data_IF_740420251085
#
_entry.id   IF_740420251085
#
_cell.length_a   1.000
_cell.length_b   1.000
_cell.length_c   1.000
_cell.angle_alpha   90.00
_cell.angle_beta   90.00
_cell.angle_gamma   90.00
#
_symmetry.space_group_name_H-M   'P 1'
#
loop_
_entity.id
_entity.type
_entity.pdbx_description
1 polymer ?
#
# COMPACT_ATOMS: atom_id res chain seq x y z
N UNK A 1 -15.89 -15.69 27.46
CA UNK A 1 -15.43 -16.81 26.94
C UNK A 1 -15.76 -17.33 25.10
N UNK A 2 -15.07 -17.33 24.22
CA UNK A 2 -15.40 -17.79 23.10
C UNK A 2 -14.13 -17.57 22.09
N UNK A 3 -12.72 -18.02 22.63
CA UNK A 3 -12.28 -19.62 22.62
C UNK A 3 -12.10 -19.48 20.66
N UNK A 4 -10.96 -19.11 20.96
CA UNK A 4 -10.06 -20.01 20.18
C UNK A 4 -10.82 -20.69 18.56
N UNK A 5 -10.73 -20.58 17.58
CA UNK A 5 -10.85 -21.58 16.32
C UNK A 5 -8.92 -21.47 15.72
N UNK A 6 -8.28 -21.89 16.40
CA UNK A 6 -7.27 -22.45 15.47
C UNK A 6 -7.69 -23.10 13.88
N UNK A 7 -6.58 -22.88 12.89
CA UNK A 7 -7.04 -23.23 11.39
C UNK A 7 -7.02 -24.56 11.63
N UNK A 8 -7.86 -25.43 11.96
CA UNK A 8 -7.83 -27.00 11.82
C UNK A 8 -7.36 -27.35 10.01
N UNK A 9 -6.26 -27.88 9.89
CA UNK A 9 -5.74 -28.43 9.04
C UNK A 9 -6.83 -29.51 8.04
N UNK A 10 -7.56 -29.39 7.82
CA UNK A 10 -8.69 -30.43 6.99
C UNK A 10 -9.73 -29.78 6.00
N UNK A 11 -9.46 -29.69 4.79
CA UNK A 11 -10.46 -28.91 3.61
C UNK A 11 -9.95 -30.00 2.64
N UNK A 12 -10.76 -30.65 1.93
CA UNK A 12 -10.78 -31.91 1.00
C UNK A 12 -10.21 -30.78 -0.49
N UNK A 13 -9.20 -30.91 -1.23
CA UNK A 13 -8.80 -30.71 -2.43
C UNK A 13 -9.63 -30.55 -3.36
N UNK A 14 -10.82 -31.30 -3.25
CA UNK A 14 -11.35 -31.45 -4.47
C UNK A 14 -13.04 -30.05 -4.70
N UNK A 15 -12.32 -29.01 -4.57
CA UNK A 15 -13.00 -28.13 -5.10
C UNK A 15 -12.57 -26.63 -5.80
N UNK A 16 -11.39 -27.17 -5.67
CA UNK A 16 -10.91 -25.81 -6.26
C UNK A 16 -10.92 -25.66 -7.77
N UNK A 17 -12.08 -24.50 -8.06
CA UNK A 17 -11.82 -24.16 -9.54
C UNK A 17 -10.71 -23.18 -10.09
N UNK A 18 -10.13 -23.43 -11.51
CA UNK A 18 -8.63 -23.95 -11.78
C UNK A 18 -8.59 -22.32 -11.93
N UNK A 19 -8.67 -21.10 -11.27
CA UNK A 19 -8.14 -19.87 -11.62
C UNK A 19 -6.75 -19.79 -11.87
N UNK A 20 -5.99 -19.90 -13.74
CA UNK A 20 -4.92 -19.56 -13.73
C UNK A 20 -4.33 -18.53 -13.32
N UNK A 21 -3.77 -17.75 -11.74
CA UNK A 21 -3.20 -16.67 -11.81
C UNK A 21 -1.55 -17.21 -12.56
N UNK A 22 -1.36 -16.05 -13.61
CA UNK A 22 -0.36 -15.67 -14.46
C UNK A 22 0.33 -15.34 -13.54
N UNK A 23 1.53 -15.57 -12.52
CA UNK A 23 2.53 -14.77 -12.06
C UNK A 23 3.70 -14.46 -13.11
N UNK A 24 3.80 -13.38 -13.47
CA UNK A 24 4.95 -12.84 -14.27
C UNK A 24 6.17 -12.27 -13.88
N UNK A 25 7.00 -12.95 -13.08
CA UNK A 25 8.07 -12.48 -12.40
C UNK A 25 9.09 -11.61 -13.18
N UNK A 26 9.17 -10.82 -13.21
CA UNK A 26 10.25 -9.60 -13.71
C UNK A 26 10.84 -9.58 -13.33
N UNK A 27 11.96 -10.45 -12.74
CA UNK A 27 13.18 -10.37 -12.52
C UNK A 27 14.39 -9.00 -13.09
N UNK A 28 13.96 -8.06 -12.61
CA UNK A 28 15.12 -6.92 -12.73
C UNK A 28 16.74 -6.84 -12.11
N UNK A 29 17.34 -6.71 -12.95
CA UNK A 29 18.80 -7.58 -12.23
C UNK A 29 19.49 -5.83 -11.73
N UNK A 30 19.25 -5.45 -10.92
CA UNK A 30 19.79 -3.94 -10.86
C UNK A 30 21.49 -3.98 -10.22
N UNK A 31 21.72 -4.19 -10.50
CA UNK A 31 23.45 -4.35 -9.95
C UNK A 31 23.88 -3.12 -9.08
N UNK A 32 23.63 -3.84 -7.60
CA UNK A 32 24.29 -2.92 -6.58
C UNK A 32 25.57 -2.80 -6.88
N UNK A 33 26.07 -1.61 -7.17
CA UNK A 33 27.32 -0.95 -7.05
C UNK A 33 27.66 -0.95 -5.18
N UNK A 34 28.47 -1.50 -4.69
CA UNK A 34 29.13 -1.35 -3.74
C UNK A 34 29.27 -0.03 -3.06
N UNK A 35 28.68 0.80 -2.21
CA UNK A 35 29.10 2.67 -1.73
C UNK A 35 30.11 1.77 -0.68
N UNK A 36 31.12 1.69 -0.39
CA UNK A 36 31.64 1.79 0.84
C UNK A 36 31.57 3.23 1.39
N UNK A 37 30.73 3.19 2.04
CA UNK A 37 30.28 4.28 3.20
C UNK A 37 31.05 3.91 4.68
N UNK A 38 32.44 4.02 4.88
CA UNK A 38 32.78 4.08 6.19
C UNK A 38 33.75 4.91 6.73
N UNK A 39 33.37 6.30 6.56
CA UNK A 39 34.50 6.89 7.16
C UNK A 39 33.56 8.00 8.12
N UNK A 40 33.63 7.95 8.85
CA UNK A 40 33.06 8.31 10.59
C UNK A 40 33.77 9.77 10.45
N UNK A 41 33.14 11.11 10.38
CA UNK A 41 33.35 12.60 10.98
C UNK A 41 32.95 12.25 12.32
N UNK A 42 34.16 13.10 12.80
CA UNK A 42 34.10 13.14 14.56
C UNK A 42 33.19 14.07 14.65
N UNK A 43 32.03 14.56 14.70
CA UNK A 43 31.41 15.90 14.98
C UNK A 43 31.41 15.69 16.81
N UNK A 44 31.43 16.96 17.32
CA UNK A 44 31.69 17.47 18.78
C UNK A 44 29.89 18.04 19.04
N UNK A 45 29.53 17.38 19.70
CA UNK A 45 28.41 17.48 20.62
C UNK A 45 28.54 18.93 21.27
N UNK A 46 27.02 19.80 21.09
CA UNK A 46 27.46 20.99 22.12
C UNK A 46 26.34 20.48 23.52
N UNK A 47 26.62 20.88 24.13
CA UNK A 47 26.79 20.80 25.70
C UNK A 47 25.49 22.21 25.55
N UNK A 48 24.22 21.87 25.58
CA UNK A 48 22.67 22.79 25.85
C UNK A 48 21.76 21.88 25.87
N UNK A 49 21.21 22.14 27.10
CA UNK A 49 19.73 21.05 27.12
C UNK A 49 18.68 21.83 26.71
N UNK A 50 18.64 21.18 25.14
CA UNK A 50 17.18 21.59 24.78
C UNK A 50 15.79 21.31 25.21
N UNK A 51 15.27 21.72 25.96
CA UNK A 51 13.74 20.95 26.42
C UNK A 51 13.10 20.71 25.22
N UNK A 52 12.55 19.50 25.34
CA UNK A 52 11.50 19.14 24.30
C UNK A 52 10.73 19.31 24.83
N UNK A 53 10.16 20.29 24.37
CA UNK A 53 8.57 21.09 24.58
C UNK A 53 8.04 21.56 23.48
N UNK A 54 7.79 21.29 22.31
CA UNK A 54 6.87 21.84 20.99
C UNK A 54 7.07 21.25 19.67
N UNK A 55 8.08 20.27 19.18
CA UNK A 55 7.15 19.13 18.45
C UNK A 55 6.46 18.12 18.18
N UNK A 56 5.15 18.54 18.95
CA UNK A 56 4.40 17.75 18.16
C UNK A 56 3.39 19.14 17.16
N UNK A 57 3.75 19.13 16.08
CA UNK A 57 2.61 20.22 15.68
C UNK A 57 1.56 19.31 15.06
N UNK A 58 0.46 19.13 15.59
CA UNK A 58 -0.44 18.85 15.01
C UNK A 58 -0.50 18.10 13.77
N UNK A 59 -0.07 16.78 13.71
CA UNK A 59 -0.75 15.99 12.25
C UNK A 59 -1.76 16.39 11.25
N UNK A 60 -2.58 16.87 12.12
CA UNK A 60 -4.44 17.54 11.64
C UNK A 60 -3.89 18.78 10.31
N UNK A 61 -2.56 19.48 10.23
CA UNK A 61 -2.57 20.78 9.91
C UNK A 61 -1.42 20.35 8.46
N UNK A 62 -1.17 19.11 8.30
CA UNK A 62 0.06 18.99 7.41
C UNK A 62 -0.96 18.72 5.78
N UNK A 63 -0.24 19.33 5.02
CA UNK A 63 -1.12 18.91 3.70
C UNK A 63 -1.36 17.51 3.12
N UNK A 64 -2.10 17.20 2.77
CA UNK A 64 -2.46 15.69 2.67
C UNK A 64 -1.48 15.66 1.24
N UNK A 65 -1.22 14.31 0.54
CA UNK A 65 -0.24 13.68 -0.23
C UNK A 65 -0.35 14.65 -1.97
N UNK A 66 -1.61 14.61 -2.41
CA UNK A 66 -2.17 15.63 -3.28
C UNK A 66 -1.86 16.45 -3.42
N UNK A 67 -2.15 17.89 -2.51
CA UNK A 67 -1.32 18.83 -2.22
C UNK A 67 0.39 19.31 -2.12
N UNK A 68 0.60 17.97 -1.43
CA UNK A 68 2.26 18.42 -1.06
C UNK A 68 3.25 17.53 -1.97
N UNK A 69 3.15 17.08 -2.84
CA UNK A 69 3.26 16.01 -3.98
C UNK A 69 2.77 15.88 -5.44
N UNK A 70 1.69 16.11 -5.25
CA UNK A 70 1.04 15.66 -6.42
C UNK A 70 0.60 16.52 -7.64
N UNK A 71 0.17 17.44 -7.03
CA UNK A 71 -0.15 18.89 -7.71
C UNK A 71 1.15 19.79 -7.93
N UNK A 72 1.94 19.80 -6.76
CA UNK A 72 3.04 20.55 -7.23
C UNK A 72 3.87 19.45 -8.78
N UNK A 73 3.55 18.57 -8.67
CA UNK A 73 4.51 17.84 -10.03
C UNK A 73 3.26 18.13 -10.84
N UNK A 74 2.30 19.04 -11.34
CA UNK A 74 1.20 19.00 -12.07
C UNK A 74 0.61 18.49 -12.40
N UNK A 75 0.46 17.25 -12.06
CA UNK A 75 -0.82 16.20 -11.88
C UNK A 75 -2.34 16.36 -10.94
N UNK A 76 -3.40 16.26 -12.15
CA UNK A 76 -4.69 16.34 -10.98
C UNK A 76 -4.40 15.38 -10.12
N UNK A 77 -5.01 15.91 -8.93
CA UNK A 77 -5.27 14.72 -7.57
C UNK A 77 -6.24 14.74 -6.74
N UNK A 78 -7.20 14.24 -6.55
CA UNK A 78 -8.17 13.90 -5.77
C UNK A 78 -8.17 13.59 -4.37
N UNK A 79 -8.30 13.74 -2.88
CA UNK A 79 -7.88 12.80 -1.39
C UNK A 79 -9.62 12.19 -1.14
N UNK A 80 -9.24 10.98 -1.57
CA UNK A 80 -10.37 10.24 -0.95
C UNK A 80 -10.90 9.15 -0.08
N UNK A 81 -11.39 9.23 1.29
CA UNK A 81 -11.71 8.57 2.27
C UNK A 81 -12.56 7.75 2.38
N UNK A 82 -11.99 6.38 2.44
CA UNK A 82 -12.99 4.81 2.12
C UNK A 82 -13.06 4.08 3.68
N UNK A 83 -13.92 4.19 4.07
CA UNK A 83 -14.36 3.35 5.51
C UNK A 83 -14.52 1.74 5.29
N UNK A 84 -14.00 1.05 6.13
CA UNK A 84 -13.39 -0.25 6.07
C UNK A 84 -14.60 -0.59 6.94
N UNK A 85 -14.86 -2.10 7.02
CA UNK A 85 -16.29 -2.54 7.98
C UNK A 85 -16.06 -2.78 9.20
N UNK A 86 -14.48 -2.81 9.54
CA UNK A 86 -14.12 -2.53 11.23
C UNK A 86 -13.82 -1.17 11.92
N UNK A 87 -13.89 0.10 10.80
CA UNK A 87 -14.12 1.44 10.86
C UNK A 87 -13.49 2.06 10.60
N UNK A 88 -11.67 2.15 10.57
CA UNK A 88 -10.81 2.62 9.77
C UNK A 88 -11.22 3.15 9.18
N UNK A 89 -10.44 4.63 8.48
CA UNK A 89 -10.88 5.50 7.32
C UNK A 89 -9.80 5.55 6.43
N UNK A 90 -9.45 4.96 5.57
CA UNK A 90 -8.33 4.69 4.45
C UNK A 90 -8.84 5.87 3.96
N UNK A 91 -7.22 6.37 3.45
CA UNK A 91 -7.00 7.48 2.33
C UNK A 91 -6.45 6.69 1.26
N UNK A 92 -6.89 7.02 -0.33
CA UNK A 92 -6.26 7.17 -1.62
C UNK A 92 -6.24 8.58 -1.96
N UNK A 93 -5.33 8.66 -3.19
CA UNK A 93 -4.95 9.44 -3.79
C UNK A 93 -5.46 8.83 -5.51
N UNK A 94 -6.03 9.94 -6.13
CA UNK A 94 -7.01 9.74 -7.50
C UNK A 94 -6.34 10.38 -8.21
N UNK A 95 -5.77 10.24 -9.31
CA UNK A 95 -4.95 10.37 -10.18
C UNK A 95 -5.91 10.60 -11.67
N UNK A 96 -6.94 10.95 -11.94
CA UNK A 96 -7.61 10.85 -12.91
C UNK A 96 -7.31 10.97 -14.41
N UNK A 97 -5.89 11.73 -14.93
CA UNK A 97 -5.28 11.82 -16.22
C UNK A 97 -3.85 12.18 -15.95
N UNK A 98 -2.98 11.83 -16.73
CA UNK A 98 -1.51 12.56 -16.71
C UNK A 98 -1.82 14.24 -17.63
N UNK A 99 -0.15 14.31 -17.81
CA UNK A 99 -0.39 16.00 -18.52
C UNK A 99 0.45 16.16 -19.71
N UNK A 100 0.62 14.83 -19.99
CA UNK A 100 1.22 14.79 -21.32
C UNK A 100 0.02 13.99 -22.22
N UNK A 101 -0.41 15.03 -22.99
CA UNK A 101 -1.39 14.55 -24.34
C UNK A 101 -2.44 14.54 -23.57
N UNK A 102 -3.09 15.76 -23.39
CA UNK A 102 -4.73 15.95 -23.60
C UNK A 102 -5.49 14.94 -24.43
N UNK A 103 -5.51 13.90 -24.32
CA UNK A 103 -6.30 12.68 -24.90
C UNK A 103 -7.83 12.98 -24.64
N UNK A 104 -8.75 13.29 -25.68
CA UNK A 104 -10.36 13.76 -25.47
C UNK A 104 -10.91 12.69 -24.40
N UNK A 105 -11.25 14.19 -23.34
CA UNK A 105 -12.39 13.47 -21.97
C UNK A 105 -13.12 12.88 -22.00
N UNK A 106 -13.57 12.66 -23.19
CA UNK A 106 -14.55 11.47 -23.77
C UNK A 106 -14.28 10.04 -23.16
N UNK A 107 -13.02 9.59 -23.02
CA UNK A 107 -12.44 8.09 -23.05
C UNK A 107 -12.85 7.91 -21.77
N UNK A 108 -13.36 6.75 -21.39
CA UNK A 108 -13.24 5.86 -19.72
C UNK A 108 -11.94 5.38 -20.24
N UNK A 109 -10.98 5.78 -19.00
CA UNK A 109 -9.51 5.76 -18.64
C UNK A 109 -9.61 3.82 -17.96
N UNK A 110 -8.61 2.85 -18.48
CA UNK A 110 -8.64 1.84 -17.25
C UNK A 110 -8.45 2.25 -16.20
N UNK A 111 -8.53 1.70 -15.05
CA UNK A 111 -8.48 2.26 -13.77
C UNK A 111 -7.35 0.89 -13.38
N UNK A 112 -6.45 2.05 -12.23
CA UNK A 112 -5.02 1.04 -11.96
C UNK A 112 -5.04 1.35 -10.63
N UNK A 113 -4.92 0.17 -9.60
CA UNK A 113 -4.95 0.76 -8.30
C UNK A 113 -3.14 -0.03 -7.63
N UNK A 114 -2.42 1.03 -7.11
CA UNK A 114 -1.27 0.88 -6.36
C UNK A 114 -0.95 0.95 -4.85
N UNK A 115 -0.39 -0.36 -4.57
CA UNK A 115 -0.35 -0.94 -2.68
C UNK A 115 0.89 -1.12 -2.84
N UNK A 116 1.25 -0.18 -1.77
CA UNK A 116 2.60 0.17 -1.19
C UNK A 116 2.94 -1.20 -0.12
N UNK A 117 4.25 -1.27 0.56
CA UNK A 117 4.61 -2.39 0.68
C UNK A 117 4.68 -2.31 2.72
N UNK A 118 5.10 -2.92 3.41
CA UNK A 118 5.31 -3.11 4.53
C UNK A 118 6.39 -1.70 5.07
N UNK A 119 5.85 -0.56 6.25
CA UNK A 119 6.76 0.52 6.33
C UNK A 119 6.36 1.99 5.25
N UNK A 120 6.01 1.41 3.99
CA UNK A 120 5.77 2.39 3.22
C UNK A 120 4.43 3.00 3.42
N UNK A 121 4.20 4.17 2.68
CA UNK A 121 2.81 5.13 2.24
C UNK A 121 3.14 4.66 0.47
N UNK A 122 1.36 5.81 0.06
CA UNK A 122 1.06 5.63 -1.19
C UNK A 122 1.93 6.95 -2.02
N UNK A 123 3.00 7.72 -1.00
CA UNK A 123 4.10 8.56 -1.92
C UNK A 123 4.80 8.02 -2.41
N UNK A 124 5.34 6.69 -1.98
CA UNK A 124 6.53 6.32 -2.66
C UNK A 124 5.95 5.23 -4.18
N UNK A 125 4.74 5.52 -4.61
CA UNK A 125 4.68 5.84 -6.04
C UNK A 125 4.43 7.20 -7.02
N UNK A 126 5.33 8.18 -6.23
CA UNK A 126 5.05 8.85 -6.36
C UNK A 126 6.29 10.50 -5.96
N UNK A 127 7.45 9.92 -5.48
CA UNK A 127 8.56 10.31 -4.76
C UNK A 127 9.99 10.82 -5.76
N UNK A 128 9.87 10.21 -7.19
CA UNK A 128 10.73 10.72 -8.50
C UNK A 128 10.06 11.54 -9.07
N UNK A 129 10.97 11.29 -10.17
CA UNK A 129 10.34 12.45 -10.79
C UNK A 129 9.29 12.03 -11.92
N UNK A 130 8.44 13.00 -12.50
CA UNK A 130 7.61 12.42 -13.32
C UNK A 130 7.47 11.18 -14.42
N UNK A 131 8.99 11.20 -14.74
CA UNK A 131 9.21 9.87 -15.90
C UNK A 131 9.93 8.79 -14.99
N UNK A 132 9.66 8.98 -13.72
CA UNK A 132 10.75 7.84 -12.93
C UNK A 132 9.26 7.10 -12.05
N UNK A 133 8.58 7.93 -12.00
CA UNK A 133 7.49 7.16 -10.63
C UNK A 133 6.47 6.60 -11.31
N UNK A 134 5.85 5.82 -11.26
CA UNK A 134 5.12 4.61 -11.63
C UNK A 134 3.40 5.04 -11.96
N UNK A 135 2.78 5.97 -11.14
CA UNK A 135 1.95 6.55 -10.89
C UNK A 135 1.84 7.49 -12.05
N UNK A 136 2.43 8.03 -12.34
CA UNK A 136 2.99 10.12 -12.96
C UNK A 136 2.90 8.55 -14.81
N UNK A 137 3.94 8.26 -14.80
CA UNK A 137 3.90 7.39 -16.41
C UNK A 137 3.07 6.95 -16.46
N UNK A 138 1.95 5.59 -15.49
CA UNK A 138 0.52 5.16 -15.91
C UNK A 138 -0.61 6.54 -16.28
N UNK A 139 -0.77 7.70 -15.59
CA UNK A 139 -1.58 8.34 -15.75
C UNK A 139 -1.13 9.17 -17.57
N UNK A 140 -0.20 9.38 -17.65
CA UNK A 140 0.23 9.93 -18.55
C UNK A 140 0.46 8.99 -20.25
N UNK A 141 0.25 7.50 -19.56
CA UNK A 141 -0.49 6.65 -20.78
C UNK A 141 -1.95 5.89 -20.86
N UNK A 142 -2.35 7.14 -20.20
CA UNK A 142 -4.13 7.04 -19.96
C UNK A 142 -4.71 6.15 -19.01
N UNK A 143 -4.04 5.69 -18.09
CA UNK A 143 -4.80 4.78 -17.29
C UNK A 143 -5.27 5.73 -16.21
N UNK A 144 -6.85 5.48 -15.53
CA UNK A 144 -7.13 6.42 -14.03
C UNK A 144 -6.27 5.70 -13.09
N UNK A 145 -5.70 6.22 -12.44
CA UNK A 145 -4.90 6.17 -11.62
C UNK A 145 -5.17 6.33 -10.04
N UNK A 146 -5.14 5.19 -9.51
CA UNK A 146 -5.76 5.02 -7.53
C UNK A 146 -4.58 4.61 -6.78
N UNK A 147 -4.31 5.20 -5.64
CA UNK A 147 -2.65 5.17 -5.02
C UNK A 147 -4.11 5.25 -3.38
N UNK A 148 -3.64 3.53 -2.82
CA UNK A 148 -3.92 2.90 -1.61
C UNK A 148 -3.19 3.41 -0.41
N UNK A 149 -4.15 3.66 0.36
CA UNK A 149 -2.92 3.73 2.15
C UNK A 149 -3.63 3.01 3.01
N UNK A 150 -2.91 2.24 3.95
CA UNK A 150 -3.34 1.23 4.38
C UNK A 150 -3.60 1.71 6.08
N UNK A 151 -4.38 1.44 6.80
CA UNK A 151 -4.52 1.81 8.19
C UNK A 151 -2.94 1.72 8.98
N UNK A 152 -2.90 2.98 10.01
CA UNK A 152 -1.86 3.25 10.50
C UNK A 152 -0.98 3.49 9.92
N UNK A 153 -0.88 4.10 8.43
CA UNK A 153 -0.06 4.69 7.31
C UNK A 153 -0.79 6.56 7.75
N UNK A 154 0.20 7.62 7.48
CA UNK A 154 0.23 8.78 7.50
C UNK A 154 -0.58 9.60 6.73
N UNK A 155 -1.40 8.86 5.47
CA UNK A 155 -2.03 9.00 4.44
C UNK A 155 -3.64 8.46 5.16
N UNK A 156 -3.71 7.62 5.81
CA UNK A 156 -4.82 7.45 6.19
C UNK A 156 -5.21 8.21 7.72
N UNK A 157 -6.40 8.11 8.08
CA UNK A 157 -7.24 9.00 8.98
C UNK A 157 -8.01 8.39 10.04
N UNK A 158 -7.20 7.15 10.31
CA UNK A 158 -7.50 7.06 11.94
C UNK A 158 -8.42 5.78 11.86
N UNK A 159 -9.65 5.91 12.65
CA UNK A 159 -10.77 5.01 13.16
C UNK A 159 -12.06 6.00 14.06
N UNK A 160 -13.22 5.59 13.26
CA UNK A 160 -14.08 6.28 13.60
C UNK A 160 -14.63 6.48 15.28
N UNK A 161 -13.71 5.30 16.35
CA UNK A 161 -14.07 5.28 17.39
C UNK A 161 -13.02 4.87 18.22
N UNK A 162 -12.36 4.63 17.29
CA UNK A 162 -10.47 4.00 18.56
C UNK A 162 -9.76 5.29 18.13
N UNK A 163 -9.27 5.92 19.10
CA UNK A 163 -8.04 6.95 19.45
C UNK A 163 -6.83 6.04 18.82
N UNK A 164 -6.08 6.85 18.29
CA UNK A 164 -4.05 5.80 17.88
C UNK A 164 -3.56 5.60 19.42
N UNK A 165 -4.04 6.28 21.15
CA UNK A 165 -3.38 6.03 22.00
C UNK A 165 -3.78 5.00 22.59
N UNK A 166 -4.95 4.10 21.84
CA UNK A 166 -5.24 3.06 21.94
C UNK A 166 -5.04 1.91 21.95
N UNK A 167 -4.41 1.20 22.60
CA UNK A 167 -3.42 0.04 21.85
C UNK A 167 -4.51 -1.00 20.59
N UNK A 168 -5.90 -1.11 21.26
CA UNK A 168 -6.69 -1.58 20.02
C UNK A 168 -6.86 -0.72 18.76
N UNK A 169 -6.31 0.57 18.98
CA UNK A 169 -6.36 1.00 17.27
C UNK A 169 -5.25 0.62 16.13
N UNK A 170 -4.06 -0.29 16.91
CA UNK A 170 -3.03 -1.19 16.58
C UNK A 170 -2.93 -2.76 16.56
N UNK A 171 -4.03 -3.41 16.80
CA UNK A 171 -4.41 -4.46 17.10
C UNK A 171 -4.71 -5.24 16.03
N UNK A 172 -4.19 -5.04 15.12
CA UNK A 172 -4.25 -5.86 13.28
C UNK A 172 -3.01 -6.10 12.94
N UNK A 173 -2.86 -6.75 12.26
CA UNK A 173 -1.93 -7.31 10.83
C UNK A 173 -2.25 -6.91 9.49
N UNK A 174 -1.02 -7.74 8.90
CA UNK A 174 -1.30 -7.84 7.32
C UNK A 174 -2.35 -8.54 6.89
N UNK A 175 -3.20 -9.23 7.85
CA UNK A 175 -4.68 -10.26 7.49
C UNK A 175 -5.52 -9.25 7.31
N UNK A 176 -5.97 -8.35 8.37
CA UNK A 176 -6.57 -7.10 8.65
C UNK A 176 -6.50 -6.23 7.11
N UNK A 177 -5.08 -6.25 6.60
CA UNK A 177 -4.75 -5.13 5.15
C UNK A 177 -5.49 -6.08 4.20
N UNK A 178 -5.48 -7.35 4.15
CA UNK A 178 -5.92 -8.43 3.21
C UNK A 178 -7.30 -8.70 3.17
N UNK A 179 -7.84 -8.75 4.18
CA UNK A 179 -8.95 -9.34 4.20
C UNK A 179 -10.32 -8.26 4.37
N UNK A 180 -9.81 -7.07 4.52
CA UNK A 180 -10.47 -6.26 5.23
C UNK A 180 -9.93 -4.76 4.24
N UNK A 181 -9.14 -4.30 4.23
CA UNK A 181 -8.48 -2.93 3.39
C UNK A 181 -8.64 -2.80 2.05
N UNK A 182 -7.69 -4.11 1.79
CA UNK A 182 -7.22 -3.61 0.27
C UNK A 182 -8.82 -4.28 -0.76
N UNK A 183 -9.81 -4.96 -0.16
CA UNK A 183 -11.11 -5.52 -0.72
C UNK A 183 -11.78 -4.13 -0.55
N UNK A 184 -11.93 -3.47 0.36
CA UNK A 184 -12.64 -2.33 0.78
C UNK A 184 -12.01 -1.06 -0.71
N UNK A 185 -10.48 -0.89 -0.25
CA UNK A 185 -10.21 0.35 -1.35
C UNK A 185 -10.77 -0.20 -3.29
N UNK A 186 -10.39 -1.36 -3.22
CA UNK A 186 -10.66 -1.99 -4.80
C UNK A 186 -11.84 -1.97 -5.26
N UNK A 187 -12.49 -2.13 -4.15
CA UNK A 187 -14.31 -2.24 -3.79
C UNK A 187 -14.49 -0.91 -4.42
N UNK A 188 -14.18 0.28 -3.86
CA UNK A 188 -14.30 1.76 -4.03
C UNK A 188 -14.39 1.66 -5.44
N UNK A 189 -13.10 1.65 -5.62
CA UNK A 189 -12.56 2.23 -7.48
C UNK A 189 -13.52 0.94 -8.32
N UNK A 190 -13.64 0.18 -7.99
CA UNK A 190 -14.24 -0.69 -9.17
C UNK A 190 -15.55 -0.26 -9.20
N UNK A 191 -16.31 0.41 -8.18
CA UNK A 191 -17.56 1.12 -8.21
C UNK A 191 -17.66 2.24 -8.76
N UNK A 192 -16.48 3.14 -8.28
CA UNK A 192 -16.95 4.64 -8.78
C UNK A 192 -16.04 4.73 -10.04
N UNK A 193 -15.92 3.48 -10.80
CA UNK A 193 -15.32 3.64 -12.41
C UNK A 193 -16.36 2.37 -12.92
N UNK A 194 -17.06 2.12 -11.99
CA UNK A 194 -17.86 0.56 -12.98
C UNK A 194 -17.13 -0.34 -14.15
N UNK A 195 -15.57 -0.66 -13.52
CA UNK A 195 -14.81 -1.12 -13.99
C UNK A 195 -13.88 -2.24 -13.61
N UNK A 196 -13.56 -3.53 -13.61
CA UNK A 196 -12.30 -4.12 -13.26
C UNK A 196 -11.19 -3.55 -13.12
N UNK A 197 -10.57 -3.61 -11.90
CA UNK A 197 -9.38 -3.15 -11.61
C UNK A 197 -7.87 -3.74 -12.02
N UNK A 198 -7.06 -2.75 -12.61
CA UNK A 198 -5.84 -3.41 -13.10
C UNK A 198 -4.92 -3.80 -11.52
N UNK A 199 -3.89 -4.53 -10.65
CA UNK A 199 -3.56 -3.96 -9.76
C UNK A 199 -2.46 -4.12 -9.76
N UNK A 200 -1.32 -3.18 -9.08
CA UNK A 200 0.31 -3.09 -9.13
C UNK A 200 0.49 -3.00 -7.03
N UNK A 201 1.04 -4.15 -6.79
CA UNK A 201 1.61 -4.65 -5.46
C UNK A 201 2.96 -4.60 -5.21
N UNK A 202 3.78 -3.93 -4.21
CA UNK A 202 4.91 -3.96 -4.11
C UNK A 202 5.27 -4.84 -2.82
N UNK A 203 6.15 -5.67 -2.45
CA UNK A 203 6.41 -6.23 -1.23
C UNK A 203 5.05 -6.57 -0.40
N UNK A 204 4.45 -5.83 0.96
CA UNK A 204 3.51 -6.50 1.09
C UNK A 204 2.54 -6.46 0.66
N UNK A 205 2.18 -5.49 -0.37
CA UNK A 205 1.20 -5.28 -1.27
C UNK A 205 0.92 -6.50 -1.87
N UNK A 206 1.91 -7.56 -2.63
CA UNK A 206 1.21 -8.42 -3.34
C UNK A 206 1.14 -9.48 -2.60
N UNK A 207 1.94 -9.75 -0.86
CA UNK A 207 1.29 -10.71 -0.13
C UNK A 207 -0.61 -10.85 0.14
N UNK A 208 -0.39 -9.24 0.43
CA UNK A 208 -2.09 -9.61 0.94
C UNK A 208 -3.22 -9.12 -0.54
N UNK A 209 -2.61 -8.81 -2.03
CA UNK A 209 -3.36 -9.55 -3.12
C UNK A 209 -3.55 -10.80 -3.29
N UNK A 210 -2.65 -11.82 -3.09
CA UNK A 210 -2.30 -13.04 -2.94
C UNK A 210 -3.07 -13.60 -2.06
N UNK A 211 -3.25 -13.06 -0.75
CA UNK A 211 -4.46 -13.80 0.29
C UNK A 211 -6.21 -13.02 -0.03
N UNK A 212 -5.94 -12.10 -0.03
CA UNK A 212 -7.71 -12.20 -0.32
C UNK A 212 -8.11 -12.49 -1.99
N UNK A 213 -7.29 -12.60 -3.21
CA UNK A 213 -7.89 -13.48 -4.11
C UNK A 213 -7.78 -15.06 -3.46
N UNK A 214 -7.11 -15.49 -2.66
CA UNK A 214 -7.44 -16.86 -2.22
C UNK A 214 -8.63 -17.01 -1.76
N UNK A 215 -8.91 -16.04 -0.89
CA UNK A 215 -10.12 -16.07 0.22
C UNK A 215 -11.37 -15.75 -0.50
N UNK A 216 -12.34 -16.38 -0.67
CA UNK A 216 -13.50 -16.10 -1.46
C UNK A 216 -14.45 -15.44 -0.84
N UNK A 217 -14.37 -15.47 0.71
CA UNK A 217 -14.93 -14.51 1.41
C UNK A 217 -14.92 -13.09 0.86
N UNK A 218 -13.62 -12.60 0.64
CA UNK A 218 -12.97 -11.69 0.33
C UNK A 218 -13.87 -10.91 -1.62
N UNK A 219 -14.14 -11.68 -2.15
CA UNK A 219 -14.57 -11.31 -3.43
C UNK A 219 -13.70 -10.38 -4.18
N UNK A 220 -12.07 -10.64 -3.48
CA UNK A 220 -11.60 -9.95 -4.66
C UNK A 220 -11.35 -10.51 -5.89
N UNK A 221 -10.76 -11.59 -6.69
CA UNK A 221 -10.55 -12.25 -7.81
C UNK A 221 -11.78 -11.60 -8.79
N UNK A 222 -12.78 -10.85 -8.47
CA UNK A 222 -14.14 -10.46 -9.33
C UNK A 222 -13.51 -9.23 -9.50
N UNK A 223 -13.59 -7.96 -8.53
CA UNK A 223 -12.96 -7.12 -9.14
C UNK A 223 -11.78 -6.65 -9.50
N UNK A 224 -10.88 -7.63 -9.97
CA UNK A 224 -9.62 -7.58 -10.38
C UNK A 224 -9.76 -8.28 -11.76
N UNK A 225 -8.58 -7.08 -12.89
CA UNK A 225 -8.64 -7.21 -14.03
C UNK A 225 -7.89 -8.30 -14.30
N UNK A 226 -6.48 -7.82 -13.90
CA UNK A 226 -5.12 -8.09 -13.56
C UNK A 226 -4.39 -7.71 -12.68
N UNK A 227 -2.94 -8.67 -12.58
CA UNK A 227 -2.26 -8.16 -10.82
C UNK A 227 -0.97 -8.21 -11.62
N UNK A 228 0.05 -7.06 -11.40
CA UNK A 228 1.65 -7.03 -11.08
C UNK A 228 1.73 -6.95 -9.99
N UNK A 229 2.84 -7.93 -9.91
CA UNK A 229 3.60 -8.35 -8.44
C UNK A 229 4.98 -7.81 -8.26
N UNK A 230 5.21 -6.42 -7.76
CA UNK A 230 6.37 -6.05 -7.70
C UNK A 230 7.55 -7.06 -6.48
N UNK A 231 8.69 -7.56 -6.47
CA UNK A 231 9.25 -7.92 -5.58
C UNK A 231 7.78 -9.18 -4.63
N UNK A 232 7.41 -10.13 -5.07
CA UNK A 232 6.36 -10.86 -4.49
C UNK A 232 6.80 -11.88 -3.60
N UNK A 233 6.03 -11.80 -2.54
CA UNK A 233 5.95 -11.97 -0.90
C UNK A 233 5.07 -13.06 -1.16
N UNK A 234 5.26 -14.33 -0.40
CA UNK A 234 3.92 -15.39 -0.25
C UNK A 234 4.51 -16.20 0.73
N UNK A 235 5.99 -16.90 0.81
CA UNK A 235 7.02 -17.48 1.62
C UNK A 235 8.27 -16.60 2.18
N UNK A 236 8.48 -16.63 3.34
CA UNK A 236 9.92 -15.84 3.54
C UNK A 236 10.79 -16.74 4.13
N UNK A 237 10.52 -18.19 4.16
CA UNK A 237 11.60 -19.25 4.84
C UNK A 237 13.03 -19.20 4.43
N UNK A 238 13.02 -18.80 2.90
CA UNK A 238 14.84 -18.97 2.56
C UNK A 238 14.99 -17.25 2.19
N UNK A 239 14.73 -16.29 2.75
CA UNK A 239 15.50 -14.52 3.18
C UNK A 239 16.66 -14.91 3.40
N UNK A 240 17.54 -14.02 3.02
CA UNK A 240 18.73 -14.03 3.42
C UNK A 240 18.82 -12.76 4.38
N UNK A 241 17.92 -11.68 3.85
CA UNK A 241 18.45 -10.32 4.12
C UNK A 241 17.98 -10.66 6.08
N UNK A 242 18.98 -10.39 7.10
CA UNK A 242 19.19 -10.30 8.00
C UNK A 242 18.11 -9.29 8.62
N UNK A 243 18.10 -8.21 8.04
CA UNK A 243 17.34 -6.86 8.42
C UNK A 243 15.55 -7.58 8.42
N UNK A 244 15.07 -8.33 7.10
CA UNK A 244 13.92 -8.62 7.10
C UNK A 244 13.83 -10.25 7.55
N UNK A 245 14.35 -10.67 8.41
CA UNK A 245 14.79 -12.23 9.02
C UNK A 245 14.22 -11.22 10.23
N UNK A 246 14.88 -10.26 11.21
CA UNK A 246 14.43 -9.58 12.14
C UNK A 246 13.27 -8.91 12.27
N UNK A 247 12.76 -8.26 11.14
CA UNK A 247 11.65 -7.85 11.34
C UNK A 247 10.19 -9.00 11.03
N UNK A 248 10.64 -10.12 10.44
CA UNK A 248 9.51 -10.99 10.95
C UNK A 248 9.40 -11.80 12.09
N UNK A 249 10.86 -12.14 12.57
CA UNK A 249 11.27 -12.98 13.94
C UNK A 249 10.10 -11.85 15.22
N UNK A 250 10.05 -10.86 14.69
CA UNK A 250 9.99 -8.98 15.83
C UNK A 250 8.29 -9.31 15.72
N UNK A 251 7.78 -10.02 14.29
CA UNK A 251 6.43 -9.56 13.93
C UNK A 251 5.85 -8.03 13.53
N UNK A 252 6.95 -7.87 12.71
CA UNK A 252 6.92 -6.46 12.33
C UNK A 252 5.26 -5.81 12.11
N UNK A 253 4.76 -7.01 11.65
CA UNK A 253 3.57 -7.15 10.52
C UNK A 253 2.44 -6.72 11.72
N UNK A 254 2.43 -6.94 13.11
CA UNK A 254 1.27 -6.79 14.38
C UNK A 254 1.98 -5.37 15.49
N UNK A 255 3.52 -5.13 14.70
CA UNK A 255 3.80 -3.90 15.55
C UNK A 255 3.77 -2.56 15.07
N UNK A 256 3.81 -2.16 14.20
CA UNK A 256 3.41 -1.47 13.21
C UNK A 256 2.10 -0.60 13.34
#
# INVERSE_FOLDING_TARGET
>A
MLAQRKLDSRVPISSWSWYCVIVLLLSCSCSCREVNLFTRPKVRAPQGRLEVRSLLTDASSAPGLCDSIIKAAGYPCEEVTVQTSDGFLLGLQHIPYGVAGITNDTQKRPPVFLQHGLTQGGDDWVLNSPSQSLAYILADRGFDVWIGNLRGTRFSHGHTTLSPDDWRFWDWSFNEHASIDMPTMVGYVQRSTASQVYYVGHSQGTIMALAAMSDPDTGMSNLLKASALLAPIAYMQHMKSQLLSVSVDLMLDKVI
#
